data_IF_723336542175
#
_entry.id   IF_723336542175
#
_cell.length_a   1.000
_cell.length_b   1.000
_cell.length_c   1.000
_cell.angle_alpha   90.00
_cell.angle_beta   90.00
_cell.angle_gamma   90.00
#
_symmetry.space_group_name_H-M   'P 1'
#
loop_
_entity.id
_entity.type
_entity.pdbx_description
1 polymer ?
#
# COMPACT_ATOMS: atom_id res chain seq x y z
N UNK A 1 -33.92 -37.99 47.15
CA UNK A 1 -33.59 -37.76 45.41
C UNK A 1 -34.39 -36.27 45.24
N UNK A 2 -32.93 -35.92 44.72
CA UNK A 2 -32.98 -34.54 43.96
C UNK A 2 -33.20 -33.60 44.90
N UNK A 3 -32.51 -32.14 44.87
CA UNK A 3 -31.67 -31.71 43.59
C UNK A 3 -31.15 -30.45 43.92
N UNK A 4 -29.54 -30.31 44.06
CA UNK A 4 -29.32 -29.11 44.26
C UNK A 4 -29.41 -27.89 43.31
N UNK A 5 -29.42 -27.14 43.32
CA UNK A 5 -30.12 -25.90 42.30
C UNK A 5 -29.12 -24.55 42.53
N UNK A 6 -28.35 -24.73 41.62
CA UNK A 6 -27.16 -23.84 41.30
C UNK A 6 -27.10 -22.37 41.52
N UNK A 7 -26.15 -21.27 42.10
CA UNK A 7 -25.96 -19.90 41.77
C UNK A 7 -26.01 -19.38 40.66
N UNK A 8 -26.92 -18.74 40.19
CA UNK A 8 -26.64 -17.95 38.53
C UNK A 8 -25.63 -16.81 39.12
N UNK A 9 -24.41 -16.67 38.92
CA UNK A 9 -23.66 -15.49 38.73
C UNK A 9 -23.22 -15.38 37.08
N UNK A 10 -24.21 -14.87 36.46
CA UNK A 10 -24.11 -14.17 35.31
C UNK A 10 -22.94 -13.17 35.31
N UNK A 11 -21.59 -13.29 35.36
CA UNK A 11 -20.62 -12.42 35.11
C UNK A 11 -20.62 -11.98 33.56
N UNK A 12 -21.44 -10.43 33.54
CA UNK A 12 -21.42 -10.11 32.12
C UNK A 12 -20.21 -9.49 31.58
N UNK A 13 -19.67 -10.20 30.22
CA UNK A 13 -19.45 -9.78 29.37
C UNK A 13 -18.56 -8.52 29.38
N UNK A 14 -17.43 -8.84 29.31
CA UNK A 14 -16.72 -7.32 28.89
C UNK A 14 -15.78 -7.70 27.48
N UNK A 15 -16.37 -7.80 26.90
CA UNK A 15 -15.96 -7.85 24.93
C UNK A 15 -15.93 -6.33 24.92
N UNK A 16 -14.83 -5.64 25.14
CA UNK A 16 -14.26 -4.89 24.93
C UNK A 16 -13.95 -5.02 23.02
N UNK A 17 -14.01 -3.97 22.21
CA UNK A 17 -14.02 -4.23 20.87
C UNK A 17 -12.47 -4.01 20.86
N UNK A 18 -12.04 -5.45 20.25
CA UNK A 18 -10.21 -5.34 19.97
C UNK A 18 -10.33 -4.34 18.78
N UNK A 19 -9.86 -3.45 18.93
CA UNK A 19 -9.09 -2.79 17.50
C UNK A 19 -8.13 -3.62 16.93
N UNK A 20 -9.00 -3.49 15.87
CA UNK A 20 -8.16 -4.18 14.67
C UNK A 20 -7.27 -3.57 14.59
N UNK A 21 -5.48 -4.08 15.37
CA UNK A 21 -4.35 -3.21 14.89
C UNK A 21 -4.59 -3.56 13.25
N UNK A 22 -4.94 -1.75 12.29
CA UNK A 22 -4.36 -2.02 10.40
C UNK A 22 -3.11 -2.19 10.90
N UNK A 23 -2.57 -3.75 10.61
CA UNK A 23 -0.79 -3.48 10.28
C UNK A 23 -0.97 -2.54 9.44
N UNK A 24 0.43 -1.47 9.69
CA UNK A 24 1.08 -0.70 8.84
C UNK A 24 0.99 -0.96 7.29
N UNK A 25 1.17 -0.77 6.38
CA UNK A 25 0.95 -1.25 4.63
C UNK A 25 2.58 -1.48 4.76
N UNK A 26 3.14 -2.51 4.04
CA UNK A 26 4.65 -2.91 4.04
C UNK A 26 4.71 -2.24 2.71
N UNK A 27 6.45 -1.19 3.19
CA UNK A 27 6.81 -0.70 1.89
C UNK A 27 6.86 -1.20 0.64
N UNK A 28 7.26 -2.67 0.89
CA UNK A 28 6.86 -3.44 -0.44
C UNK A 28 5.54 -2.99 -1.46
N UNK A 29 3.79 -3.33 -0.16
CA UNK A 29 3.16 -2.69 -1.02
C UNK A 29 2.80 -1.31 -1.51
N UNK A 30 3.24 -0.18 -0.53
CA UNK A 30 3.29 0.61 -0.80
C UNK A 30 4.07 1.05 -2.54
N UNK A 31 5.10 0.53 -2.48
CA UNK A 31 5.98 0.76 -3.88
C UNK A 31 4.96 -0.03 -5.45
N UNK A 32 4.50 -0.97 -4.77
CA UNK A 32 3.90 -1.61 -5.68
C UNK A 32 3.00 -0.83 -6.32
N UNK A 33 1.61 -0.67 -5.28
CA UNK A 33 0.76 0.54 -5.23
C UNK A 33 0.99 1.76 -6.07
N UNK A 34 2.14 2.63 -5.78
CA UNK A 34 2.68 3.72 -6.18
C UNK A 34 3.02 3.21 -7.48
N UNK A 35 3.74 2.03 -8.31
CA UNK A 35 4.03 2.57 -9.42
C UNK A 35 3.04 2.03 -10.07
N UNK A 36 1.98 0.86 -9.58
CA UNK A 36 0.69 0.41 -10.47
C UNK A 36 -0.44 1.60 -10.33
N UNK A 37 -0.48 2.29 -9.56
CA UNK A 37 -1.57 3.75 -10.13
C UNK A 37 -0.64 4.86 -11.01
N UNK A 38 -0.09 4.67 -10.82
CA UNK A 38 0.83 5.66 -12.17
C UNK A 38 1.28 5.07 -13.92
N UNK A 39 1.22 3.79 -13.49
CA UNK A 39 1.52 3.09 -14.41
C UNK A 39 -0.01 2.65 -15.44
N UNK A 40 -1.13 2.67 -14.50
CA UNK A 40 -2.58 2.58 -15.33
C UNK A 40 -2.85 4.22 -15.74
N UNK A 41 -2.61 5.45 -14.73
CA UNK A 41 -2.77 6.87 -15.68
C UNK A 41 -2.12 6.37 -16.52
N UNK A 42 -0.58 6.39 -17.01
CA UNK A 42 -0.25 6.54 -18.05
C UNK A 42 -0.61 5.50 -19.18
N UNK A 43 -1.28 4.39 -18.94
CA UNK A 43 -1.87 3.45 -19.66
C UNK A 43 -2.87 4.37 -20.10
N UNK A 44 -3.69 4.91 -19.72
CA UNK A 44 -4.96 5.16 -20.26
C UNK A 44 -5.43 6.39 -20.53
N UNK A 45 -3.69 6.81 -20.88
CA UNK A 45 -3.66 8.36 -21.66
C UNK A 45 -3.78 9.61 -20.18
N UNK A 46 -4.08 9.78 -19.27
CA UNK A 46 -4.04 10.47 -18.29
C UNK A 46 -2.56 10.51 -17.16
N UNK A 47 -1.65 10.71 -17.43
CA UNK A 47 -0.71 11.03 -17.10
C UNK A 47 -0.58 12.05 -16.02
N UNK A 48 0.12 11.64 -14.92
CA UNK A 48 0.40 12.60 -14.09
C UNK A 48 0.50 14.88 -14.31
N UNK A 49 0.14 15.27 -13.87
CA UNK A 49 0.59 16.76 -14.64
C UNK A 49 2.22 16.94 -13.92
N UNK A 50 2.54 17.65 -14.08
CA UNK A 50 4.29 17.69 -13.76
C UNK A 50 4.82 17.83 -12.26
N UNK A 51 3.60 18.79 -11.25
CA UNK A 51 3.63 18.93 -10.04
C UNK A 51 3.39 17.15 -9.47
N UNK A 52 2.64 16.69 -10.04
CA UNK A 52 2.53 14.92 -9.34
C UNK A 52 3.15 14.55 -9.80
N UNK A 53 3.79 14.90 -11.09
CA UNK A 53 5.20 13.91 -11.10
C UNK A 53 6.60 13.36 -10.59
N UNK A 54 6.60 15.28 -9.62
CA UNK A 54 7.58 15.66 -9.63
C UNK A 54 7.59 14.90 -7.67
N UNK A 55 6.72 15.10 -7.09
CA UNK A 55 6.42 14.23 -5.93
C UNK A 55 6.15 12.80 -6.02
N UNK A 56 5.97 12.39 -7.40
CA UNK A 56 5.69 11.12 -7.54
C UNK A 56 7.47 10.27 -7.47
N UNK A 57 8.16 11.05 -8.01
CA UNK A 57 9.58 10.46 -9.01
C UNK A 57 10.19 10.72 -7.24
N UNK A 58 10.19 11.65 -6.25
CA UNK A 58 10.84 11.50 -4.89
C UNK A 58 9.68 10.85 -4.17
N UNK A 59 8.71 10.25 -4.18
CA UNK A 59 8.59 9.42 -2.89
C UNK A 59 8.75 8.02 -3.71
N UNK A 60 8.71 7.46 -4.93
CA UNK A 60 9.12 6.04 -5.46
C UNK A 60 10.84 6.08 -5.63
N UNK A 61 11.77 7.28 -5.50
CA UNK A 61 12.87 7.29 -4.82
C UNK A 61 13.05 6.76 -3.54
N UNK A 62 12.57 7.27 -2.75
CA UNK A 62 12.63 6.86 -1.52
C UNK A 62 12.12 5.93 -0.99
N UNK A 63 11.36 5.04 -1.42
CA UNK A 63 10.58 3.45 -1.69
C UNK A 63 11.52 2.70 -1.91
N UNK A 64 12.08 2.99 -2.99
CA UNK A 64 13.30 2.25 -3.72
C UNK A 64 14.38 2.12 -3.43
N UNK A 65 14.96 2.85 -2.80
CA UNK A 65 16.70 3.30 -1.99
C UNK A 65 16.11 2.40 -1.12
N UNK A 66 14.60 2.12 0.51
CA UNK A 66 14.49 1.99 1.19
C UNK A 66 14.66 0.18 0.66
N UNK A 67 13.95 -0.63 -0.06
CA UNK A 67 14.20 -1.61 -0.63
C UNK A 67 15.25 -2.48 -0.71
N UNK A 68 16.20 -1.18 -1.82
CA UNK A 68 17.73 -1.60 -1.67
C UNK A 68 18.13 -1.85 -0.64
N UNK A 69 18.25 -0.73 0.30
CA UNK A 69 19.15 -0.72 1.92
C UNK A 69 18.83 -2.18 2.51
N UNK A 70 17.14 -2.62 2.26
CA UNK A 70 16.70 -3.40 3.34
C UNK A 70 16.09 -4.77 2.73
N UNK A 71 15.98 -4.92 1.56
CA UNK A 71 15.20 -6.72 1.11
C UNK A 71 16.14 -7.34 1.10
N UNK A 72 17.62 -7.42 0.72
CA UNK A 72 18.43 -8.42 1.07
C UNK A 72 18.70 -8.98 -0.62
N UNK A 73 18.48 -10.16 -0.65
CA UNK A 73 18.48 -11.14 -2.01
C UNK A 73 16.92 -10.72 -2.82
N UNK A 74 16.18 -10.31 -2.25
CA UNK A 74 15.24 -9.85 -3.02
C UNK A 74 14.44 -8.12 -3.62
N UNK A 75 16.08 -7.25 -3.12
CA UNK A 75 15.43 -6.22 -3.32
C UNK A 75 15.38 -5.98 -4.70
N UNK A 76 16.29 -6.19 -5.81
CA UNK A 76 16.67 -6.47 -7.40
C UNK A 76 15.35 -6.68 -7.84
N UNK A 77 14.60 -8.08 -7.53
CA UNK A 77 13.39 -8.88 -7.77
C UNK A 77 12.17 -7.62 -7.65
N UNK A 78 11.89 -7.03 -6.73
CA UNK A 78 10.79 -6.33 -6.34
C UNK A 78 11.30 -4.82 -6.91
N UNK A 79 12.26 -4.38 -6.77
CA UNK A 79 12.36 -3.15 -7.67
C UNK A 79 12.13 -3.64 -9.45
N UNK A 80 12.72 -4.47 -10.25
CA UNK A 80 12.15 -5.12 -11.61
C UNK A 80 10.59 -5.05 -11.76
N UNK A 81 10.45 -6.04 -10.48
CA UNK A 81 9.08 -6.28 -11.03
C UNK A 81 7.67 -5.13 -10.57
N UNK A 82 7.93 -4.78 -9.07
CA UNK A 82 6.69 -3.92 -8.84
C UNK A 82 7.23 -2.05 -9.16
N UNK A 83 8.45 -1.81 -9.79
CA UNK A 83 8.91 -0.47 -10.23
C UNK A 83 8.29 0.13 -11.51
N UNK A 84 8.55 1.19 -11.73
CA UNK A 84 8.27 2.06 -12.65
C UNK A 84 7.94 1.18 -14.26
N UNK A 85 8.62 0.55 -14.65
CA UNK A 85 8.63 -0.40 -16.06
C UNK A 85 7.95 -1.39 -15.81
N UNK A 86 8.54 -2.12 -15.01
CA UNK A 86 7.54 -3.66 -14.22
C UNK A 86 5.95 -3.31 -13.84
N UNK A 87 5.51 -2.16 -13.66
CA UNK A 87 4.58 -2.07 -13.30
C UNK A 87 3.79 -2.06 -14.58
N UNK A 88 4.22 -0.90 -15.57
CA UNK A 88 3.62 -0.63 -16.65
C UNK A 88 3.67 -1.45 -17.91
N UNK A 89 4.51 -2.54 -17.80
CA UNK A 89 4.54 -3.37 -18.79
C UNK A 89 3.82 -4.53 -17.79
N UNK A 90 3.23 -4.56 -17.04
CA UNK A 90 2.44 -5.28 -16.54
C UNK A 90 0.95 -4.90 -16.57
N UNK A 91 0.77 -3.54 -16.46
CA UNK A 91 -0.73 -3.25 -16.96
C UNK A 91 -0.66 -2.99 -18.51
N UNK A 92 -0.25 -2.95 -19.51
CA UNK A 92 0.25 -3.22 -20.68
C UNK A 92 -0.46 -4.51 -20.95
N UNK A 93 0.04 -5.04 -20.68
CA UNK A 93 -0.16 -6.73 -20.38
C UNK A 93 -1.53 -7.18 -20.33
N UNK A 94 -2.42 -6.40 -19.47
CA UNK A 94 -3.69 -6.19 -18.91
C UNK A 94 -4.85 -6.02 -20.35
N UNK A 95 -4.33 -5.07 -20.77
CA UNK A 95 -4.85 -4.25 -22.48
C UNK A 95 -5.94 -3.41 -21.75
N UNK A 96 -6.67 -2.51 -22.95
CA UNK A 96 -7.12 -1.80 -22.87
C UNK A 96 -8.49 -1.66 -21.81
N UNK A 97 -8.80 -2.97 -21.35
CA UNK A 97 -10.14 -3.41 -20.63
C UNK A 97 -9.61 -2.67 -19.19
N UNK A 98 -8.51 -2.56 -18.57
CA UNK A 98 -7.98 -2.38 -17.59
C UNK A 98 -8.42 -0.38 -17.35
N UNK A 99 -8.75 0.35 -18.42
CA UNK A 99 -9.31 1.81 -18.40
C UNK A 99 -10.62 1.74 -18.27
N UNK A 100 -11.48 0.28 -19.13
CA UNK A 100 -12.84 0.78 -18.47
C UNK A 100 -12.93 -0.22 -17.26
N UNK A 101 -11.83 -0.47 -16.26
CA UNK A 101 -12.61 -1.12 -15.29
C UNK A 101 -12.91 -0.41 -14.09
N UNK A 102 -13.33 -1.15 -13.24
CA UNK A 102 -14.73 -0.52 -12.39
C UNK A 102 -13.43 0.27 -11.34
N UNK A 103 -11.97 -0.42 -10.95
CA UNK A 103 -11.13 -0.07 -10.30
C UNK A 103 -10.45 1.10 -10.87
N UNK A 104 -10.70 1.73 -12.02
CA UNK A 104 -9.64 2.73 -12.38
C UNK A 104 -9.38 4.34 -11.41
N UNK A 105 -10.90 4.41 -11.73
CA UNK A 105 -11.36 5.60 -10.88
C UNK A 105 -10.36 5.51 -9.33
N UNK A 106 -10.53 4.43 -8.60
CA UNK A 106 -9.71 4.20 -7.42
C UNK A 106 -8.81 4.59 -7.01
N UNK A 107 -8.01 3.68 -8.47
CA UNK A 107 -6.43 3.76 -8.85
C UNK A 107 -5.85 5.68 -9.08
N UNK A 108 -6.71 6.16 -9.82
CA UNK A 108 -6.61 7.82 -10.08
C UNK A 108 -6.63 8.51 -8.50
N UNK A 109 -7.96 8.29 -7.83
CA UNK A 109 -7.90 8.65 -6.83
C UNK A 109 -6.92 8.23 -5.27
N UNK A 110 -6.10 7.16 -5.73
CA UNK A 110 -5.42 6.77 -5.01
C UNK A 110 -3.72 7.32 -4.67
N UNK A 111 -3.66 7.84 -5.87
CA UNK A 111 -2.38 8.81 -6.25
C UNK A 111 -2.22 10.05 -6.41
N UNK A 112 -3.26 11.03 -6.61
CA UNK A 112 -3.74 11.91 -6.47
C UNK A 112 -3.47 12.76 -5.13
N UNK A 113 -4.57 11.93 -4.54
CA UNK A 113 -4.55 12.22 -2.42
C UNK A 113 -3.31 11.83 -1.85
N UNK A 114 -2.65 10.67 -2.36
CA UNK A 114 -1.24 10.43 -1.64
C UNK A 114 0.01 11.67 -1.94
N UNK A 115 -0.43 11.95 -3.00
CA UNK A 115 0.84 12.93 -3.23
C UNK A 115 -0.26 14.65 -2.82
N UNK A 116 -1.67 14.68 -3.07
CA UNK A 116 -1.26 16.07 -2.32
C UNK A 116 -1.74 16.26 -0.93
N UNK A 117 -1.65 14.71 0.02
CA UNK A 117 -1.63 14.94 1.49
C UNK A 117 -0.30 14.92 1.93
N UNK A 118 0.43 16.08 2.65
CA UNK A 118 1.33 15.93 3.19
C UNK A 118 1.66 14.92 4.01
N UNK A 119 1.06 15.03 4.70
CA UNK A 119 0.75 14.41 6.17
C UNK A 119 1.01 12.86 5.58
N UNK A 120 0.22 12.19 4.43
CA UNK A 120 0.47 10.69 3.85
C UNK A 120 1.59 11.01 4.25
N UNK A 121 2.57 11.82 3.18
CA UNK A 121 4.30 11.71 2.38
C UNK A 121 4.90 11.64 3.28
N UNK A 122 4.55 12.33 4.62
CA UNK A 122 5.39 12.53 5.33
C UNK A 122 5.64 11.34 6.75
N UNK A 123 4.55 10.86 6.91
CA UNK A 123 4.17 9.47 7.84
C UNK A 123 4.84 8.71 7.14
N UNK A 124 4.76 8.29 5.68
CA UNK A 124 5.69 7.55 4.95
C UNK A 124 7.37 7.59 5.14
N UNK A 125 7.46 8.76 4.87
CA UNK A 125 9.27 9.37 5.72
C UNK A 125 9.75 8.95 6.33
N UNK A 126 8.45 9.05 7.45
CA UNK A 126 9.28 8.58 9.10
C UNK A 126 9.51 7.47 9.36
N UNK A 127 8.73 6.12 8.32
CA UNK A 127 8.56 5.00 8.27
C UNK A 127 9.81 4.10 7.91
N UNK A 128 10.12 5.14 6.92
CA UNK A 128 11.52 4.68 5.97
C UNK A 128 12.33 5.18 6.66
N UNK A 129 13.01 5.68 8.14
CA UNK A 129 13.77 5.86 9.03
C UNK A 129 13.89 4.59 9.72
N UNK A 130 13.11 3.84 10.02
CA UNK A 130 13.79 2.31 10.18
C UNK A 130 14.00 1.46 9.95
N UNK A 131 14.85 0.81 9.66
CA UNK A 131 15.78 -0.14 9.10
C UNK A 131 14.75 -1.56 9.45
N UNK A 132 14.13 -1.89 8.06
CA UNK A 132 13.07 -3.35 8.61
C UNK A 132 13.02 -4.18 7.37
N UNK A 133 12.54 -5.36 7.39
CA UNK A 133 12.19 -5.97 5.92
C UNK A 133 10.91 -5.11 5.61
N UNK A 134 11.18 -4.63 3.70
CA UNK A 134 10.85 -3.73 3.21
C UNK A 134 9.03 -4.88 2.82
N UNK A 135 8.95 -6.02 3.31
CA UNK A 135 7.29 -6.86 3.48
C UNK A 135 6.93 -7.14 4.78
N UNK A 136 7.66 -6.51 6.00
CA UNK A 136 6.96 -6.29 6.88
C UNK A 136 5.76 -5.69 6.86
N UNK A 137 4.50 -6.13 7.26
CA UNK A 137 3.63 -5.32 7.02
C UNK A 137 2.25 -5.98 6.09
N UNK A 138 1.11 -5.29 5.97
CA UNK A 138 0.00 -5.39 5.09
C UNK A 138 0.42 -5.27 4.04
N UNK A 139 -0.74 -5.84 2.78
CA UNK A 139 -1.09 -4.99 1.76
C UNK A 139 -2.81 -4.81 1.78
N UNK A 140 -3.22 -3.61 2.09
CA UNK A 140 -4.82 -3.75 2.31
C UNK A 140 -6.00 -4.44 1.83
#
# INVERSE_FOLDING_TARGET
>A
MSRWGIVLTAAAVLGGPAAATAEDASVMCLYSMVNGARAMLIHCGEPLDDQHEQKYVLLNQALEDFIRANGGAIADRIIAHEGPQGSLEHVRKRGQDSCRSRDYPGWKQFITKLLDDPAATDSIKEQLKTPRDPRQGGCL
#
